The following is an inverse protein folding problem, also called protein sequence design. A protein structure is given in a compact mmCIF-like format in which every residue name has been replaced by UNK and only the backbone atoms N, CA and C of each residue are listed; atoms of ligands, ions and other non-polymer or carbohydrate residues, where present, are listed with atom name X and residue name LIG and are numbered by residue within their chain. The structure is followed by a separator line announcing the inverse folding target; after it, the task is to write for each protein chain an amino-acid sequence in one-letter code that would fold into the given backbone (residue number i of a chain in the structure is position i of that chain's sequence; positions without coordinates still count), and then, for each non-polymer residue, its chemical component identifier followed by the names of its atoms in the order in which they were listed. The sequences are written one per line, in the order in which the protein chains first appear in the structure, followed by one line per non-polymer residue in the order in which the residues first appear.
data_IF_484863553226
#
_entry.id   IF_484863553226
#
_cell.length_a   1.000
_cell.length_b   1.000
_cell.length_c   1.000
_cell.angle_alpha   90.00
_cell.angle_beta   90.00
_cell.angle_gamma   90.00
#
_symmetry.space_group_name_H-M   'P 1'
#
loop_
_entity.id
_entity.type
_entity.pdbx_description
1 polymer ?
#
# COMPACT_ATOMS: atom_id res chain seq x y z
N UNK A 1 44.19 21.94 -16.69
CA UNK A 1 44.97 20.54 -16.99
C UNK A 1 43.45 19.85 -15.66
N UNK A 2 42.14 19.51 -16.38
CA UNK A 2 41.60 18.55 -15.65
C UNK A 2 40.53 17.44 -16.49
N UNK A 3 40.83 16.42 -16.42
CA UNK A 3 40.63 15.17 -17.20
C UNK A 3 39.55 15.08 -18.13
N UNK A 4 40.23 14.81 -19.19
CA UNK A 4 39.60 14.31 -20.40
C UNK A 4 39.00 12.58 -20.10
N UNK A 5 37.87 12.61 -19.26
CA UNK A 5 37.08 12.17 -19.24
C UNK A 5 37.23 10.67 -20.64
N UNK A 6 37.60 9.43 -20.47
CA UNK A 6 37.35 8.85 -21.81
C UNK A 6 36.12 8.25 -21.98
N UNK A 7 35.54 8.45 -23.05
CA UNK A 7 34.01 8.43 -22.85
C UNK A 7 33.70 6.69 -23.15
N UNK A 8 34.33 6.05 -22.59
CA UNK A 8 33.68 4.75 -23.01
C UNK A 8 34.38 3.61 -21.26
N UNK A 9 34.89 4.03 -20.62
CA UNK A 9 35.06 3.30 -18.94
C UNK A 9 34.19 3.94 -17.95
N UNK A 10 33.46 3.24 -17.58
CA UNK A 10 32.99 3.26 -16.76
C UNK A 10 33.29 2.53 -14.86
N UNK A 11 33.35 3.56 -13.63
CA UNK A 11 33.78 2.45 -12.67
C UNK A 11 32.15 2.48 -11.73
N UNK A 12 31.67 1.09 -11.98
CA UNK A 12 30.67 0.74 -11.46
C UNK A 12 30.79 0.06 -10.21
N UNK A 13 30.45 0.91 -8.78
CA UNK A 13 31.40 0.93 -7.33
C UNK A 13 30.13 -0.35 -6.70
N UNK A 14 30.52 -0.82 -5.02
CA UNK A 14 29.35 -1.77 -5.11
C UNK A 14 28.05 -1.26 -4.45
N UNK A 15 26.85 -2.01 -4.96
CA UNK A 15 25.75 -1.30 -4.82
C UNK A 15 25.14 -0.14 -6.06
N UNK A 16 25.85 0.21 -6.97
CA UNK A 16 25.43 1.11 -7.87
C UNK A 16 25.52 0.20 -9.31
N UNK A 17 24.63 0.21 -10.56
CA UNK A 17 24.80 0.03 -11.79
C UNK A 17 24.11 0.49 -12.48
N UNK A 18 24.47 -0.35 -13.74
CA UNK A 18 23.95 0.86 -15.19
C UNK A 18 23.05 -0.10 -16.02
N UNK A 19 22.20 0.46 -16.93
CA UNK A 19 21.52 0.38 -18.29
C UNK A 19 22.34 0.16 -19.21
N UNK A 20 22.67 -0.57 -19.89
CA UNK A 20 23.57 -0.54 -21.58
C UNK A 20 22.45 -1.11 -22.66
N UNK A 21 22.36 -0.34 -23.18
CA UNK A 21 21.82 -0.65 -24.68
C UNK A 21 23.09 -1.42 -25.46
N UNK A 22 22.87 -3.04 -26.08
CA UNK A 22 23.38 -2.97 -27.36
C UNK A 22 22.58 -2.67 -28.94
N UNK A 23 23.02 -1.87 -29.24
CA UNK A 23 22.69 -1.42 -30.27
C UNK A 23 22.71 -2.58 -31.54
N UNK A 24 23.16 -3.30 -31.64
CA UNK A 24 23.09 -4.45 -32.75
C UNK A 24 22.03 -5.60 -32.60
N UNK A 25 21.76 -5.32 -30.81
CA UNK A 25 20.23 -6.28 -30.98
C UNK A 25 18.68 -5.47 -30.57
N UNK A 26 19.64 -4.35 -29.98
CA UNK A 26 18.43 -3.42 -29.93
C UNK A 26 18.01 -3.90 -28.18
N UNK A 27 18.40 -4.58 -27.22
CA UNK A 27 18.30 -4.63 -26.22
C UNK A 27 18.95 -4.15 -25.28
N UNK A 28 18.68 -3.50 -24.24
CA UNK A 28 18.90 -3.10 -22.71
C UNK A 28 18.99 -4.00 -21.89
N UNK A 29 20.11 -3.88 -21.37
CA UNK A 29 20.47 -5.30 -20.12
C UNK A 29 20.80 -4.29 -18.55
N UNK A 30 21.17 -5.00 -17.69
CA UNK A 30 21.40 -4.60 -16.81
C UNK A 30 23.36 -4.90 -16.58
N UNK A 31 23.87 -3.98 -15.70
CA UNK A 31 24.90 -3.85 -15.00
C UNK A 31 25.38 -3.71 -13.58
N UNK A 32 25.88 -4.60 -12.77
CA UNK A 32 25.92 -4.63 -11.53
C UNK A 32 27.40 -4.20 -11.03
N UNK A 33 27.57 -3.48 -10.31
CA UNK A 33 28.59 -3.34 -9.48
C UNK A 33 29.45 -3.94 -8.35
N UNK A 34 30.70 -4.41 -7.93
CA UNK A 34 31.68 -3.82 -8.54
C UNK A 34 32.38 -4.51 -9.58
N UNK A 35 32.50 -3.34 -10.51
CA UNK A 35 32.82 -4.04 -11.86
C UNK A 35 33.93 -2.45 -12.49
N UNK A 36 34.44 -2.96 -13.57
CA UNK A 36 35.08 -1.41 -14.12
C UNK A 36 34.20 -2.33 -15.64
N UNK A 37 33.36 -1.01 -16.24
CA UNK A 37 32.85 -1.84 -17.43
C UNK A 37 33.17 -0.93 -18.44
N UNK A 38 33.64 -1.49 -19.45
CA UNK A 38 34.22 -0.81 -20.28
C UNK A 38 33.67 -1.08 -21.47
N UNK A 39 32.94 -0.18 -22.20
CA UNK A 39 31.59 0.15 -23.14
C UNK A 39 32.32 -0.31 -24.64
N UNK A 40 32.00 -1.31 -25.37
CA UNK A 40 32.17 -1.47 -26.54
C UNK A 40 31.42 -0.34 -27.89
N UNK A 41 31.84 -0.45 -29.13
CA UNK A 41 31.04 0.08 -29.62
C UNK A 41 29.53 0.35 -30.36
N UNK A 42 29.49 -0.75 -30.23
CA UNK A 42 28.14 -0.96 -30.54
C UNK A 42 26.96 -1.26 -29.17
N UNK A 43 27.79 -0.54 -27.96
CA UNK A 43 27.43 -0.55 -26.77
C UNK A 43 26.74 1.42 -26.48
N UNK A 44 25.68 1.83 -25.88
CA UNK A 44 25.45 2.92 -25.48
C UNK A 44 24.99 2.65 -23.88
N UNK A 45 25.45 3.15 -23.00
CA UNK A 45 25.12 3.35 -21.62
C UNK A 45 23.84 4.38 -21.95
N UNK A 46 22.94 3.89 -21.01
CA UNK A 46 21.51 4.62 -21.19
C UNK A 46 21.13 5.17 -19.70
N UNK A 47 21.89 4.53 -18.64
CA UNK A 47 21.45 5.02 -17.16
C UNK A 47 22.45 4.64 -16.49
N UNK A 48 23.09 5.63 -15.70
CA UNK A 48 24.11 5.67 -14.89
C UNK A 48 25.76 5.95 -14.54
N UNK A 49 26.21 5.35 -13.53
CA UNK A 49 26.21 4.74 -12.36
C UNK A 49 25.43 5.24 -11.42
N UNK A 50 23.86 4.82 -11.16
CA UNK A 50 23.32 4.65 -10.16
C UNK A 50 22.86 3.78 -9.04
N UNK A 51 22.80 4.56 -8.06
CA UNK A 51 22.61 3.59 -6.80
C UNK A 51 21.49 2.48 -6.74
N UNK A 52 21.51 1.26 -5.85
CA UNK A 52 20.63 0.52 -6.09
C UNK A 52 19.63 1.12 -4.84
N UNK A 53 18.26 0.45 -5.05
CA UNK A 53 17.52 0.84 -4.17
C UNK A 53 18.04 0.04 -3.07
N UNK A 54 18.08 0.72 -1.51
CA UNK A 54 18.03 0.68 -0.40
C UNK A 54 16.74 0.30 0.61
N UNK A 55 16.05 -0.49 0.88
CA UNK A 55 14.98 -0.14 1.92
C UNK A 55 14.67 -0.50 3.32
N UNK A 56 15.19 0.09 3.70
CA UNK A 56 15.23 -0.01 5.58
C UNK A 56 14.41 -1.02 5.92
N UNK A 57 14.67 -1.61 6.83
CA UNK A 57 13.84 -2.15 8.11
C UNK A 57 12.18 -1.56 8.25
N UNK A 58 11.33 -1.88 8.24
CA UNK A 58 9.63 -1.07 8.62
C UNK A 58 9.20 -0.07 7.34
N UNK A 59 10.04 -0.29 6.25
CA UNK A 59 10.07 0.42 5.26
C UNK A 59 9.23 -0.59 3.93
N UNK A 60 8.88 0.42 2.54
CA UNK A 60 8.63 -0.78 1.29
C UNK A 60 8.89 0.48 0.45
N UNK A 61 8.55 0.14 -0.77
CA UNK A 61 8.79 1.12 -2.08
C UNK A 61 7.44 0.37 -2.74
N UNK A 62 7.19 0.91 -4.08
CA UNK A 62 6.42 0.44 -4.88
C UNK A 62 7.05 0.72 -6.44
N UNK A 63 7.39 -0.52 -7.11
CA UNK A 63 7.78 -0.29 -8.44
C UNK A 63 6.40 -0.84 -9.29
N UNK A 64 6.30 -0.19 -10.29
CA UNK A 64 5.77 -0.71 -12.01
C UNK A 64 6.61 -0.76 -12.64
N UNK A 65 5.74 -1.74 -13.69
CA UNK A 65 6.62 -2.97 -14.33
C UNK A 65 7.48 -3.96 -13.90
N UNK A 66 7.26 -4.74 -13.01
CA UNK A 66 8.06 -5.96 -12.03
C UNK A 66 8.53 -6.71 -13.05
N UNK A 67 9.91 -6.48 -13.33
CA UNK A 67 10.10 -7.78 -13.74
C UNK A 67 9.51 -9.43 -13.96
N UNK A 68 9.49 -9.93 -14.50
CA UNK A 68 8.78 -11.03 -14.32
C UNK A 68 10.28 -12.40 -13.47
N UNK A 69 9.50 -12.99 -12.35
CA UNK A 69 10.42 -13.77 -11.67
C UNK A 69 10.17 -15.35 -12.34
N UNK A 70 10.69 -16.23 -11.79
CA UNK A 70 10.78 -17.65 -12.08
C UNK A 70 10.88 -18.40 -10.46
N UNK A 71 9.95 -19.57 -10.22
CA UNK A 71 10.01 -20.38 -9.42
C UNK A 71 11.04 -20.27 -7.60
N UNK A 72 12.76 -19.92 -8.84
CA UNK A 72 13.49 -19.86 -7.78
C UNK A 72 14.04 -17.91 -7.44
N UNK A 73 13.06 -17.36 -7.94
CA UNK A 73 12.62 -15.66 -7.75
C UNK A 73 14.32 -15.54 -8.69
N UNK A 74 14.41 -15.65 -9.76
CA UNK A 74 15.39 -15.67 -10.79
C UNK A 74 14.43 -14.62 -12.01
N UNK A 75 15.40 -13.56 -12.10
CA UNK A 75 14.09 -12.83 -13.63
C UNK A 75 14.16 -13.56 -14.65
N UNK A 76 13.51 -13.53 -15.56
CA UNK A 76 13.34 -14.36 -16.25
C UNK A 76 13.76 -13.75 -17.59
N UNK A 77 14.22 -13.96 -18.54
CA UNK A 77 14.77 -13.32 -19.86
C UNK A 77 14.07 -13.88 -21.00
N UNK A 78 14.00 -13.45 -21.78
CA UNK A 78 13.53 -13.68 -23.42
C UNK A 78 14.12 -14.31 -24.17
N UNK A 79 14.03 -14.63 -25.26
CA UNK A 79 15.01 -15.23 -26.22
C UNK A 79 16.42 -14.71 -27.36
N UNK A 80 15.77 -13.01 -26.96
CA UNK A 80 16.71 -11.60 -27.33
C UNK A 80 17.56 -11.25 -26.45
N UNK A 81 17.13 -11.83 -24.87
CA UNK A 81 17.92 -10.86 -23.91
C UNK A 81 17.68 -9.96 -23.65
N UNK A 82 16.45 -9.20 -23.26
CA UNK A 82 15.33 -8.82 -22.76
C UNK A 82 14.94 -9.07 -21.47
N UNK A 83 15.03 -8.26 -20.41
CA UNK A 83 14.37 -8.80 -19.33
C UNK A 83 12.68 -9.05 -19.45
N UNK A 84 11.95 -9.64 -18.86
CA UNK A 84 10.11 -9.61 -19.38
C UNK A 84 10.12 -9.04 -17.58
N UNK A 85 9.12 -8.05 -18.23
CA UNK A 85 8.15 -7.24 -17.74
C UNK A 85 6.86 -7.39 -17.44
N UNK A 86 6.37 -7.54 -16.46
CA UNK A 86 4.47 -6.98 -15.43
C UNK A 86 4.29 -5.83 -15.92
N UNK A 87 4.24 -5.87 -17.87
CA UNK A 87 3.29 -4.43 -18.09
C UNK A 87 2.07 -4.01 -17.64
N UNK A 88 2.18 -2.92 -16.74
CA UNK A 88 0.93 -2.10 -15.92
C UNK A 88 0.81 -3.03 -14.69
N UNK A 89 1.77 -3.87 -14.05
CA UNK A 89 1.48 -4.22 -12.95
C UNK A 89 2.30 -3.59 -11.86
N UNK A 90 2.08 -3.81 -10.63
CA UNK A 90 2.79 -3.09 -9.53
C UNK A 90 3.08 -4.19 -8.80
N UNK A 91 4.59 -3.99 -7.99
CA UNK A 91 5.42 -4.61 -7.15
C UNK A 91 5.31 -4.30 -5.77
N UNK A 92 5.20 -4.48 -4.36
CA UNK A 92 5.33 -3.67 -3.48
C UNK A 92 6.69 -4.45 -2.39
N UNK A 93 7.93 -4.00 -2.12
CA UNK A 93 9.28 -4.23 -2.05
C UNK A 93 9.37 -3.74 -0.59
N UNK A 94 9.59 -4.80 -0.21
CA UNK A 94 9.77 -4.66 1.40
C UNK A 94 11.41 -5.02 2.01
N UNK A 95 12.08 -4.57 3.15
CA UNK A 95 13.30 -4.80 3.60
C UNK A 95 13.63 -5.84 2.52
N UNK A 96 14.83 -5.69 2.24
CA UNK A 96 15.66 -6.86 1.57
C UNK A 96 16.86 -6.52 1.50
N UNK A 97 17.95 -7.13 0.40
CA UNK A 97 18.98 -6.59 0.17
C UNK A 97 18.83 -5.37 -0.97
N UNK A 98 19.83 -4.38 -1.36
CA UNK A 98 20.10 -3.48 -2.29
C UNK A 98 19.74 -4.43 -3.50
N UNK A 99 19.00 -3.41 -3.84
CA UNK A 99 18.54 -4.56 -5.52
C UNK A 99 18.53 -2.89 -6.38
N UNK A 100 18.98 -3.49 -7.76
CA UNK A 100 18.89 -2.53 -9.07
C UNK A 100 17.58 -2.63 -9.27
N UNK A 101 17.21 -1.35 -10.31
CA UNK A 101 15.61 -1.12 -11.14
C UNK A 101 16.57 -2.39 -12.39
N UNK A 102 15.58 -3.09 -13.10
CA UNK A 102 15.54 -3.18 -14.64
C UNK A 102 15.40 -2.42 -15.53
N UNK A 103 15.95 -3.00 -16.62
CA UNK A 103 14.95 -2.07 -17.76
C UNK A 103 14.00 -2.05 -17.96
N UNK A 104 13.34 -1.00 -17.66
CA UNK A 104 11.92 -0.46 -17.78
C UNK A 104 11.00 -0.46 -16.79
N UNK A 105 11.48 -1.04 -15.47
CA UNK A 105 11.11 -1.49 -13.87
C UNK A 105 11.07 0.09 -13.84
N UNK A 106 9.84 0.79 -12.80
CA UNK A 106 10.04 2.65 -12.39
C UNK A 106 9.72 1.91 -11.27
N UNK A 107 9.95 3.57 -10.41
CA UNK A 107 9.99 3.20 -9.00
C UNK A 107 8.57 4.50 -8.67
N UNK A 108 7.31 3.87 -8.79
CA UNK A 108 6.34 4.59 -8.63
C UNK A 108 5.94 5.19 -7.17
N UNK A 109 6.49 4.46 -6.48
CA UNK A 109 6.40 4.97 -4.90
C UNK A 109 7.82 5.16 -4.15
N UNK A 110 8.48 5.92 -4.12
CA UNK A 110 9.89 6.31 -3.46
C UNK A 110 9.94 5.22 -1.91
N UNK A 111 11.17 5.21 -1.08
CA UNK A 111 10.85 4.39 -0.07
C UNK A 111 10.50 5.24 1.40
N UNK A 112 8.99 4.89 2.17
CA UNK A 112 7.98 5.01 2.11
C UNK A 112 8.11 3.98 3.67
N UNK A 113 7.83 4.67 5.24
CA UNK A 113 7.60 4.24 6.63
C UNK A 113 6.41 2.90 5.98
N UNK A 114 6.57 2.02 6.99
CA UNK A 114 5.01 1.46 6.73
C UNK A 114 3.96 2.28 7.48
N UNK A 115 2.46 2.03 7.27
CA UNK A 115 2.00 2.86 8.71
C UNK A 115 1.22 1.77 9.72
N UNK A 116 1.98 3.06 10.98
CA UNK A 116 1.14 2.14 12.09
C UNK A 116 0.56 2.67 12.40
N UNK A 117 -0.45 1.92 12.42
CA UNK A 117 -1.94 2.45 13.46
C UNK A 117 -2.00 1.77 15.41
N UNK A 118 -2.43 3.15 15.58
CA UNK A 118 -2.36 3.10 16.37
C UNK A 118 -3.77 2.39 17.43
N UNK A 119 -3.66 1.87 19.19
CA UNK A 119 -4.78 1.20 19.07
C UNK A 119 -6.21 2.35 19.66
N UNK A 120 -7.76 2.02 18.64
CA UNK A 120 -8.52 3.01 19.02
C UNK A 120 -8.35 3.64 18.03
N UNK A 121 -8.06 3.23 16.51
CA UNK A 121 -7.88 3.66 15.15
C UNK A 121 -7.87 2.30 14.58
N UNK A 122 -8.27 2.95 13.24
CA UNK A 122 -8.38 1.60 11.91
C UNK A 122 -8.31 2.19 10.70
N UNK A 123 -7.72 1.59 9.59
CA UNK A 123 -7.90 1.60 8.36
C UNK A 123 -9.08 1.49 7.36
N UNK A 124 -9.58 2.50 6.73
CA UNK A 124 -10.91 2.05 5.57
C UNK A 124 -9.98 1.56 4.03
N UNK A 125 -9.83 0.41 4.26
CA UNK A 125 -9.14 -0.25 3.59
C UNK A 125 -10.66 -0.52 2.24
N UNK A 126 -10.20 -0.55 0.53
CA UNK A 126 -11.02 -0.55 -0.65
C UNK A 126 -10.73 -1.45 -1.19
N UNK A 127 -11.02 -2.66 -1.56
CA UNK A 127 -10.88 -3.61 -3.13
C UNK A 127 -10.25 -2.70 -4.04
N UNK A 128 -9.72 -2.83 -4.81
CA UNK A 128 -9.13 -2.34 -6.43
C UNK A 128 -9.58 -3.39 -7.16
N UNK A 129 -9.29 -4.76 -6.85
CA UNK A 129 -9.64 -5.72 -7.69
C UNK A 129 -10.09 -7.01 -6.77
N UNK A 130 -10.65 -8.11 -7.57
CA UNK A 130 -11.38 -9.31 -6.92
C UNK A 130 -9.82 -9.95 -6.20
N UNK A 131 -9.96 -10.14 -5.17
CA UNK A 131 -8.69 -11.23 -4.64
C UNK A 131 -8.74 -11.89 -2.96
N UNK A 132 -8.11 -13.06 -2.79
CA UNK A 132 -8.06 -13.61 -1.83
C UNK A 132 -7.01 -13.02 -0.72
N UNK A 133 -7.73 -13.34 0.51
CA UNK A 133 -6.83 -12.43 1.46
C UNK A 133 -5.80 -13.51 2.24
N UNK A 134 -5.48 -13.99 3.15
CA UNK A 134 -4.02 -14.65 3.42
C UNK A 134 -4.98 -15.50 4.64
N UNK A 135 -6.47 -15.09 4.93
CA UNK A 135 -7.01 -16.12 5.80
C UNK A 135 -7.52 -16.68 5.06
N UNK A 136 -8.10 -16.70 3.52
CA UNK A 136 -9.13 -17.52 2.44
C UNK A 136 -10.03 -16.81 2.01
N UNK A 137 -10.35 -15.60 3.02
CA UNK A 137 -11.73 -14.68 2.53
C UNK A 137 -11.57 -13.69 1.14
N UNK A 138 -12.60 -14.06 0.38
CA UNK A 138 -12.93 -13.68 -0.65
C UNK A 138 -13.21 -12.51 -1.04
N UNK A 139 -12.43 -10.93 -0.76
CA UNK A 139 -13.16 -9.76 -1.73
C UNK A 139 -13.21 -9.60 -2.97
N UNK A 140 -14.15 -8.94 -3.47
CA UNK A 140 -14.64 -8.10 -4.82
C UNK A 140 -14.19 -7.30 -4.65
N UNK A 141 -14.09 -6.34 -5.98
CA UNK A 141 -13.70 -4.80 -5.78
C UNK A 141 -14.99 -4.39 -5.66
N UNK A 142 -14.57 -2.89 -5.26
CA UNK A 142 -14.89 -2.13 -4.57
C UNK A 142 -15.60 -2.66 -2.90
N UNK A 143 -15.23 -3.44 -2.08
CA UNK A 143 -15.79 -4.08 -1.08
C UNK A 143 -14.58 -3.25 -0.04
N UNK A 144 -15.63 -2.55 0.79
CA UNK A 144 -14.80 -2.22 2.04
C UNK A 144 -14.48 -2.82 2.96
N UNK A 145 -13.32 -2.66 3.93
CA UNK A 145 -13.46 -3.40 5.14
C UNK A 145 -12.16 -2.72 6.20
N UNK A 146 -11.45 -2.96 7.24
CA UNK A 146 -11.42 -2.27 7.96
C UNK A 146 -10.04 -3.05 8.57
N UNK A 147 -8.52 -2.42 8.51
CA UNK A 147 -7.51 -2.89 9.46
C UNK A 147 -7.48 -1.99 10.89
N UNK A 148 -7.84 -3.18 11.55
CA UNK A 148 -7.96 -2.48 13.26
C UNK A 148 -6.13 -2.11 13.54
N UNK A 149 -6.45 -1.55 14.28
CA UNK A 149 -5.26 -1.17 14.93
C UNK A 149 -5.00 -1.63 16.76
N UNK A 150 -3.86 -1.68 17.43
CA UNK A 150 -2.64 -1.59 16.78
C UNK A 150 -1.89 -2.65 16.52
N UNK A 151 -1.51 -2.04 15.25
CA UNK A 151 -1.09 -3.38 13.97
C UNK A 151 0.09 -2.23 13.01
N UNK A 152 0.78 -2.74 12.30
CA UNK A 152 1.67 -1.89 11.21
C UNK A 152 0.57 -2.88 9.92
N UNK A 153 0.23 -1.87 9.27
CA UNK A 153 -0.88 -2.38 7.94
C UNK A 153 0.52 -2.35 6.75
N UNK A 154 0.46 -3.56 6.75
CA UNK A 154 1.71 -3.89 5.10
C UNK A 154 0.75 -4.19 3.91
N UNK A 155 0.75 -3.32 3.03
CA UNK A 155 0.53 -2.76 1.40
C UNK A 155 0.23 -3.89 0.61
N UNK A 156 -0.96 -3.69 0.41
CA UNK A 156 -1.51 -5.11 -1.17
C UNK A 156 -1.55 -3.97 -2.22
N UNK A 157 -1.20 -4.57 -2.86
CA UNK A 157 -1.20 -4.04 -4.91
C UNK A 157 -2.66 -4.40 -4.98
N UNK A 158 -3.77 -4.84 -4.54
CA UNK A 158 -5.35 -5.43 -4.63
C UNK A 158 -5.82 -3.98 -3.55
N UNK A 159 -5.14 -3.63 -3.04
CA UNK A 159 -6.36 -2.82 -1.59
C UNK A 159 -5.83 -1.19 -1.82
N UNK A 160 -6.77 -0.39 -1.97
CA UNK A 160 -6.60 0.35 -1.55
C UNK A 160 -6.66 1.63 -0.23
N UNK A 161 -5.97 2.15 0.25
CA UNK A 161 -6.30 3.03 0.90
C UNK A 161 -7.09 4.11 1.34
N UNK A 162 -8.37 4.12 1.70
CA UNK A 162 -8.98 5.33 1.85
C UNK A 162 -8.89 6.74 3.03
N UNK A 163 -9.30 6.17 4.01
CA UNK A 163 -9.35 7.13 5.24
C UNK A 163 -8.64 6.53 6.92
N UNK A 164 -8.29 7.28 7.58
CA UNK A 164 -8.31 6.25 8.48
C UNK A 164 -9.16 6.73 9.65
N UNK A 165 -9.82 6.24 10.25
CA UNK A 165 -11.21 6.41 11.28
C UNK A 165 -10.45 6.24 12.79
N UNK A 166 -10.32 7.17 13.36
CA UNK A 166 -10.58 7.20 14.74
C UNK A 166 -11.72 6.55 15.79
N UNK A 167 -12.38 5.79 17.12
CA UNK A 167 -13.04 5.85 17.55
C UNK A 167 -13.27 7.18 18.19
N UNK A 168 -14.79 7.17 18.22
CA UNK A 168 -15.55 7.73 19.07
C UNK A 168 -15.77 7.56 20.47
N UNK A 169 -14.97 8.59 21.30
CA UNK A 169 -14.76 8.31 22.64
C UNK A 169 -16.38 8.95 23.27
N UNK A 170 -17.65 8.12 23.67
CA UNK A 170 -18.66 7.81 24.08
C UNK A 170 -18.56 8.10 25.86
N UNK A 171 -19.17 9.23 26.56
CA UNK A 171 -19.22 9.36 27.83
C UNK A 171 -20.55 8.56 28.77
N UNK A 172 -20.64 8.47 29.68
CA UNK A 172 -21.88 8.32 30.38
C UNK A 172 -23.07 8.94 30.17
N UNK A 173 -23.87 8.24 29.69
CA UNK A 173 -25.06 9.27 29.96
C UNK A 173 -25.15 9.63 27.75
N UNK A 174 -24.28 9.40 27.03
CA UNK A 174 -24.08 9.52 25.74
C UNK A 174 -24.10 8.32 24.65
N UNK A 175 -24.63 8.85 23.62
CA UNK A 175 -24.76 7.46 22.46
C UNK A 175 -23.85 8.08 21.40
N UNK A 176 -23.59 6.96 20.57
CA UNK A 176 -23.31 7.54 19.03
C UNK A 176 -24.86 7.00 18.31
N UNK A 177 -25.00 8.14 17.30
CA UNK A 177 -26.15 7.88 16.75
C UNK A 177 -25.48 7.20 15.01
N UNK A 178 -25.41 6.04 14.65
CA UNK A 178 -24.98 5.39 13.28
C UNK A 178 -25.67 5.59 12.31
N UNK A 179 -25.42 5.38 10.66
CA UNK A 179 -26.59 5.11 9.76
C UNK A 179 -25.75 4.02 8.74
N UNK A 180 -26.60 3.21 8.19
CA UNK A 180 -25.89 2.27 7.35
C UNK A 180 -25.62 3.03 6.01
N UNK A 181 -23.98 2.82 5.50
CA UNK A 181 -24.22 2.82 4.14
C UNK A 181 -24.48 2.20 3.08
N UNK A 182 -24.55 0.99 3.47
CA UNK A 182 -25.15 -0.23 2.76
C UNK A 182 -25.37 -1.27 3.81
N UNK A 183 -26.70 -2.54 3.45
CA UNK A 183 -26.84 -4.15 3.78
C UNK A 183 -25.81 -4.12 4.63
N UNK A 184 -25.61 -4.39 6.15
CA UNK A 184 -24.54 -4.84 6.94
C UNK A 184 -25.47 -5.58 8.27
N UNK A 185 -24.12 -6.15 8.57
CA UNK A 185 -24.63 -6.67 10.24
C UNK A 185 -24.17 -5.84 11.18
N UNK A 186 -24.42 -5.39 12.15
CA UNK A 186 -23.99 -4.17 12.98
C UNK A 186 -23.34 -5.28 14.22
N UNK A 187 -22.70 -4.44 15.18
CA UNK A 187 -21.66 -5.35 16.20
C UNK A 187 -22.35 -6.23 16.97
N UNK A 188 -24.31 -5.29 16.78
CA UNK A 188 -24.74 -6.92 18.28
C UNK A 188 -25.45 -7.76 17.25
N UNK A 189 -25.28 -8.23 16.16
CA UNK A 189 -25.70 -9.23 15.20
C UNK A 189 -27.01 -8.59 14.64
N UNK A 190 -27.58 -7.09 14.36
CA UNK A 190 -28.94 -7.07 13.73
C UNK A 190 -28.82 -6.78 12.54
N UNK A 191 -29.44 -7.15 11.58
CA UNK A 191 -29.29 -6.75 10.23
C UNK A 191 -29.82 -5.40 10.02
N UNK A 192 -28.94 -5.01 8.97
CA UNK A 192 -29.43 -3.12 9.11
C UNK A 192 -29.15 -2.98 7.39
N UNK A 193 -30.56 -2.31 7.64
CA UNK A 193 -31.01 -1.76 6.20
C UNK A 193 -30.14 -0.57 5.22
N UNK A 194 -30.22 -0.18 4.20
CA UNK A 194 -29.22 1.28 3.59
C UNK A 194 -29.79 2.55 4.40
N UNK A 195 -29.55 3.03 5.12
CA UNK A 195 -30.02 4.42 5.52
C UNK A 195 -30.31 4.36 6.68
N UNK A 196 -31.11 3.11 7.55
CA UNK A 196 -31.47 2.86 8.54
C UNK A 196 -30.43 3.16 9.95
N UNK A 197 -30.99 4.24 10.46
CA UNK A 197 -30.38 4.76 12.03
C UNK A 197 -30.82 3.94 13.18
N UNK A 198 -29.49 4.29 14.00
CA UNK A 198 -29.60 3.36 15.46
C UNK A 198 -28.71 4.20 16.04
N UNK A 199 -29.05 3.82 17.41
CA UNK A 199 -28.19 4.59 18.77
C UNK A 199 -27.62 3.43 19.22
N UNK A 200 -25.80 3.73 19.22
CA UNK A 200 -24.82 2.58 20.07
C UNK A 200 -25.08 3.12 21.36
N UNK A 201 -24.62 2.84 22.34
CA UNK A 201 -24.61 2.86 23.90
C UNK A 201 -23.25 2.21 24.82
N UNK A 202 -22.81 1.58 23.90
CA UNK A 202 -21.43 1.19 24.40
C UNK A 202 -20.31 1.83 25.17
N UNK A 203 -20.39 2.31 26.61
CA UNK A 203 -19.31 2.84 27.09
C UNK A 203 -18.15 2.85 26.87
N UNK A 204 -17.07 3.79 26.48
CA UNK A 204 -15.80 4.16 26.55
C UNK A 204 -15.34 4.06 24.79
N UNK A 205 -14.56 3.78 24.15
CA UNK A 205 -14.42 3.87 22.72
C UNK A 205 -15.63 3.06 21.33
N UNK A 206 -15.85 3.92 20.64
CA UNK A 206 -16.55 3.11 19.48
C UNK A 206 -15.79 3.69 18.19
N UNK A 207 -15.27 2.39 17.94
CA UNK A 207 -14.64 2.79 16.68
C UNK A 207 -15.86 1.86 15.55
N UNK A 208 -16.31 2.69 14.58
CA UNK A 208 -17.27 2.62 13.75
C UNK A 208 -16.54 1.22 12.70
N UNK A 209 -17.82 0.75 11.82
CA UNK A 209 -17.57 -0.54 10.87
C UNK A 209 -17.06 0.30 9.64
N UNK A 210 -17.05 -0.74 8.87
CA UNK A 210 -16.36 -0.05 7.40
C UNK A 210 -17.53 0.63 6.69
N UNK A 211 -18.59 0.26 6.94
CA UNK A 211 -20.18 0.61 6.50
C UNK A 211 -20.53 1.56 7.27
N UNK A 212 -20.40 1.65 8.39
CA UNK A 212 -20.95 2.36 9.52
C UNK A 212 -20.74 4.14 9.52
N UNK A 213 -21.78 5.12 9.41
CA UNK A 213 -21.55 6.21 9.42
C UNK A 213 -21.57 6.72 10.72
N UNK A 214 -20.78 7.37 11.19
CA UNK A 214 -21.18 8.04 12.76
C UNK A 214 -22.01 9.82 12.33
N UNK A 215 -23.35 9.69 12.55
CA UNK A 215 -23.88 10.88 12.04
C UNK A 215 -23.64 11.77 13.32
N UNK A 216 -24.06 11.53 14.64
CA UNK A 216 -23.82 12.64 15.73
C UNK A 216 -23.59 11.75 17.17
N UNK A 217 -23.08 12.32 17.92
CA UNK A 217 -23.27 12.33 19.28
C UNK A 217 -24.15 12.64 19.78
N UNK A 218 -25.07 11.80 21.22
CA UNK A 218 -26.72 12.20 21.05
C UNK A 218 -26.19 12.19 22.91
N UNK A 219 -26.56 13.07 23.68
CA UNK A 219 -26.81 13.07 25.49
C UNK A 219 -28.06 12.77 25.87
N UNK A 220 -27.95 11.96 26.55
CA UNK A 220 -29.28 11.47 27.30
C UNK A 220 -30.29 12.91 28.17
N UNK A 221 -30.62 12.84 28.16
CA UNK A 221 -31.92 14.00 29.08
C UNK A 221 -32.25 13.58 30.15
N UNK A 222 -31.51 14.65 31.27
CA UNK A 222 -31.48 14.17 33.10
C UNK A 222 -32.86 14.71 33.14
N UNK A 223 -33.69 13.67 33.63
CA UNK A 223 -35.18 14.09 34.21
C UNK A 223 -34.62 14.46 35.37
N UNK A 224 -35.52 15.50 35.75
CA UNK A 224 -35.23 15.62 37.69
C UNK A 224 -37.02 15.58 38.17
N UNK A 225 -37.39 15.45 39.42
CA UNK A 225 -38.32 16.19 40.13
C UNK A 225 -39.33 16.92 39.32
N UNK A 226 -38.90 17.65 38.80
CA UNK A 226 -39.63 18.94 37.92
C UNK A 226 -39.50 19.19 36.19
N UNK A 227 -38.81 18.10 35.69
CA UNK A 227 -38.51 17.75 34.69
C UNK A 227 -39.12 16.71 34.13
N UNK A 228 -39.73 16.69 33.23
CA UNK A 228 -40.19 15.49 32.48
C UNK A 228 -39.77 15.45 30.92
N UNK A 229 -39.48 14.52 30.06
CA UNK A 229 -39.25 14.44 28.23
C UNK A 229 -40.62 13.73 27.65
N UNK A 230 -41.37 14.56 26.83
CA UNK A 230 -42.48 14.41 26.36
C UNK A 230 -41.87 13.68 24.74
N UNK A 231 -42.44 12.55 24.64
CA UNK A 231 -41.68 11.59 23.41
C UNK A 231 -43.26 12.01 22.45
N UNK A 232 -42.92 11.85 20.73
CA UNK A 232 -44.12 11.38 19.99
C UNK A 232 -43.88 10.21 19.73
N UNK A 233 -45.22 9.57 19.72
CA UNK A 233 -44.95 8.30 19.08
C UNK A 233 -45.44 8.30 17.50
#
# INVERSE_FOLDING_TARGET
MADSKVTGVYRVHPFYYLHVLDQNKNVTRLEVGPQTFVKQDHEKVLLGPERMLIIPPRHYCVIENPAVRDKNGKVVIDANGQVKLLHSDVDIRFSQEPFPLYPGETLKQAVTPLKVIEPNCALRLRAVLDFIDDEGEQFRAGDEFLFYGPGTYIPRKEVGVEEQIKAVTLKPNEAVRLRAKKEMIDRDGVQRETGEEWLNRTNGSYLPLAYEEVVATVKAYVLTDKKALQKRK
#
